data_IF_973179895455
#
_entry.id   IF_973179895455
#
_cell.length_a   1.000
_cell.length_b   1.000
_cell.length_c   1.000
_cell.angle_alpha   90.00
_cell.angle_beta   90.00
_cell.angle_gamma   90.00
#
_symmetry.space_group_name_H-M   'P 1'
#
loop_
_entity.id
_entity.type
_entity.pdbx_description
1 polymer ?
#
# COMPACT_ATOMS: atom_id res chain seq x y z
N UNK A 1 1.02 -6.09 21.88
CA UNK A 1 0.73 -7.33 20.60
C UNK A 1 0.85 -6.26 19.68
N UNK A 2 1.26 -6.67 18.34
CA UNK A 2 1.74 -6.46 17.00
C UNK A 2 2.51 -6.96 16.45
N UNK A 3 2.74 -7.31 14.73
CA UNK A 3 3.90 -7.51 13.97
C UNK A 3 5.22 -7.34 14.30
N UNK A 4 5.46 -5.84 14.25
CA UNK A 4 6.83 -5.64 14.77
C UNK A 4 7.08 -4.61 15.93
N UNK A 5 6.26 -3.69 16.16
CA UNK A 5 5.72 -3.00 17.28
C UNK A 5 4.15 -3.35 18.02
N UNK A 6 4.02 -2.98 19.36
CA UNK A 6 2.87 -3.16 19.63
C UNK A 6 2.11 -1.98 19.53
N UNK A 7 1.17 -2.51 19.10
CA UNK A 7 -0.41 -1.74 18.24
C UNK A 7 -0.16 -1.72 16.75
N UNK A 8 0.71 -2.33 16.10
CA UNK A 8 1.26 -2.18 14.56
C UNK A 8 1.17 -3.67 14.39
N UNK A 9 0.54 -3.73 13.21
CA UNK A 9 0.01 -5.43 12.55
C UNK A 9 0.38 -4.81 10.86
N UNK A 10 1.30 -5.96 10.60
CA UNK A 10 1.29 -5.85 8.76
C UNK A 10 -0.34 -6.44 8.23
N UNK A 11 -0.64 -5.35 6.98
CA UNK A 11 -1.58 -5.92 6.18
C UNK A 11 -1.45 -7.11 5.49
N UNK A 12 -0.36 -7.86 5.23
CA UNK A 12 -0.75 -9.31 4.96
C UNK A 12 -0.81 -10.08 6.15
N UNK A 13 -0.66 -9.88 7.58
CA UNK A 13 -0.85 -10.47 8.63
C UNK A 13 -2.70 -10.44 8.77
N UNK A 14 -3.43 -9.67 8.02
CA UNK A 14 -4.68 -9.31 8.66
C UNK A 14 -6.15 -9.83 7.84
N UNK A 15 -6.88 -9.91 7.86
CA UNK A 15 -7.52 -9.93 8.96
C UNK A 15 -7.42 -10.91 10.46
N UNK A 16 -6.67 -10.80 11.48
CA UNK A 16 -6.70 -11.95 12.34
C UNK A 16 -7.20 -12.95 12.61
N UNK A 17 -7.10 -14.34 12.74
CA UNK A 17 -8.44 -15.22 13.03
C UNK A 17 -9.33 -15.14 14.37
N UNK A 18 -10.10 -14.98 13.87
CA UNK A 18 -11.81 -14.74 14.72
C UNK A 18 -11.74 -13.36 14.78
N UNK A 19 -11.25 -12.23 13.64
CA UNK A 19 -11.63 -11.25 13.55
C UNK A 19 -12.59 -11.56 12.71
N UNK A 20 -13.74 -10.14 12.33
CA UNK A 20 -14.85 -9.90 10.87
C UNK A 20 -14.28 -8.51 10.69
N UNK A 21 -13.96 -8.46 9.49
CA UNK A 21 -13.45 -7.53 8.39
C UNK A 21 -14.64 -6.83 8.26
N UNK A 22 -14.82 -5.53 8.66
CA UNK A 22 -16.20 -4.64 8.17
C UNK A 22 -15.92 -3.21 7.38
N UNK A 23 -16.77 -2.63 7.20
CA UNK A 23 -16.60 -1.06 6.44
C UNK A 23 -17.99 -0.46 7.01
N UNK A 24 -16.71 0.85 7.24
CA UNK A 24 -17.62 2.17 7.88
C UNK A 24 -18.31 3.10 6.56
N UNK A 25 -18.93 3.61 6.00
CA UNK A 25 -19.62 4.08 5.34
C UNK A 25 -19.24 5.74 5.35
N UNK A 26 -19.39 6.05 6.48
CA UNK A 26 -19.56 7.28 6.84
C UNK A 26 -18.16 7.93 6.52
N UNK A 27 -16.81 6.70 7.52
CA UNK A 27 -15.73 6.90 7.72
C UNK A 27 -15.10 6.69 6.24
N UNK A 28 -15.61 6.37 5.29
CA UNK A 28 -14.98 5.56 4.05
C UNK A 28 -13.60 4.88 3.84
N UNK A 29 -14.19 3.83 5.22
CA UNK A 29 -12.56 3.09 5.75
C UNK A 29 -12.94 1.56 6.32
N UNK A 30 -12.22 0.98 6.52
CA UNK A 30 -12.33 -0.35 7.19
C UNK A 30 -11.26 -1.12 8.09
N UNK A 31 -11.98 -2.13 8.83
CA UNK A 31 -11.37 -2.44 10.26
C UNK A 31 -11.79 -3.33 10.17
N UNK A 32 -11.28 -3.98 11.19
CA UNK A 32 -11.63 -5.79 11.87
C UNK A 32 -12.14 -5.74 13.40
N UNK A 33 -12.73 -6.54 13.21
CA UNK A 33 -13.18 -7.03 15.33
C UNK A 33 -13.48 -8.03 15.42
N UNK A 34 -12.54 -8.62 16.64
CA UNK A 34 -12.85 -9.45 17.30
C UNK A 34 -13.53 -9.43 18.57
N UNK A 35 -15.46 -10.15 18.48
CA UNK A 35 -15.99 -9.73 19.89
C UNK A 35 -15.28 -10.76 21.13
N UNK A 36 -14.65 -11.75 21.20
CA UNK A 36 -14.04 -12.54 21.72
C UNK A 36 -12.62 -11.43 22.44
N UNK A 37 -11.74 -10.88 21.94
CA UNK A 37 -11.22 -10.65 22.49
C UNK A 37 -10.77 -8.89 22.65
N UNK A 38 -12.45 -8.37 21.86
CA UNK A 38 -12.23 -6.79 21.84
C UNK A 38 -11.31 -6.04 21.39
N UNK A 39 -10.79 -6.67 20.30
CA UNK A 39 -9.45 -5.96 19.30
C UNK A 39 -10.04 -5.50 18.47
N UNK A 40 -9.97 -4.26 17.95
CA UNK A 40 -10.27 -3.48 16.40
C UNK A 40 -8.97 -3.56 15.93
N UNK A 41 -8.80 -3.44 14.76
CA UNK A 41 -7.63 -3.13 13.80
C UNK A 41 -8.12 -2.17 12.61
N UNK A 42 -8.03 -1.52 12.62
CA UNK A 42 -7.77 -0.59 11.09
C UNK A 42 -6.87 -0.45 10.13
N UNK A 43 -7.47 -0.45 8.97
CA UNK A 43 -6.50 -1.22 7.91
C UNK A 43 -7.14 -0.71 6.42
N UNK A 44 -6.69 -0.44 5.49
CA UNK A 44 -7.22 -0.41 4.30
C UNK A 44 -7.90 -1.93 3.60
N UNK A 45 -8.35 -2.01 2.93
CA UNK A 45 -9.54 -3.20 1.88
C UNK A 45 -8.59 -3.12 0.90
N UNK A 46 -8.65 -3.84 -0.37
CA UNK A 46 -8.85 -3.62 -2.03
C UNK A 46 -9.90 -2.78 -2.41
N UNK A 47 -11.16 -2.46 -1.34
CA UNK A 47 -11.86 -2.05 -2.01
C UNK A 47 -11.87 -0.35 -1.46
N UNK A 48 -11.69 -0.44 -0.03
CA UNK A 48 -11.12 1.05 0.82
C UNK A 48 -10.06 2.12 -0.85
N UNK A 49 -8.99 0.96 -1.34
CA UNK A 49 -7.89 1.72 -1.67
C UNK A 49 -8.95 1.92 -3.36
N UNK A 50 -9.58 1.19 -4.08
CA UNK A 50 -10.46 1.38 -5.51
C UNK A 50 -11.32 2.90 -5.00
N UNK A 51 -12.07 3.60 -3.78
CA UNK A 51 -12.20 4.28 -3.10
C UNK A 51 -11.53 5.51 -3.21
N UNK A 52 -10.40 5.29 -2.39
CA UNK A 52 -9.21 6.34 -2.43
C UNK A 52 -8.64 6.70 -3.57
N UNK A 53 -8.57 5.91 -4.48
CA UNK A 53 -8.02 5.93 -5.30
C UNK A 53 -9.39 6.89 -6.67
N UNK A 54 -10.60 6.62 -7.16
CA UNK A 54 -11.57 7.37 -7.31
C UNK A 54 -11.85 8.52 -6.38
N UNK A 55 -11.61 8.88 -5.29
CA UNK A 55 -11.57 10.29 -4.37
C UNK A 55 -10.33 11.08 -5.48
N UNK A 56 -8.66 10.27 -4.81
CA UNK A 56 -7.11 10.81 -5.59
C UNK A 56 -7.92 11.77 -7.25
N UNK A 57 -8.40 10.83 -7.78
CA UNK A 57 -8.96 11.22 -8.98
C UNK A 57 -9.51 12.13 -9.53
N UNK A 58 -10.86 12.27 -8.33
CA UNK A 58 -11.64 13.45 -8.49
C UNK A 58 -11.55 14.63 -8.17
N UNK A 59 -10.19 14.73 -7.22
CA UNK A 59 -9.81 15.66 -6.87
C UNK A 59 -8.50 16.36 -7.13
N UNK A 60 -8.19 15.86 -8.37
CA UNK A 60 -6.86 15.89 -9.15
C UNK A 60 -5.28 15.75 -8.44
N UNK A 61 -5.20 14.67 -7.14
CA UNK A 61 -4.45 14.66 -6.81
C UNK A 61 -3.40 13.97 -7.42
N UNK A 62 -2.05 14.18 -7.07
CA UNK A 62 -0.44 13.28 -7.84
C UNK A 62 -0.31 11.79 -7.77
N UNK A 63 -1.06 10.99 -6.83
CA UNK A 63 -0.93 9.92 -6.93
C UNK A 63 -1.12 8.95 -5.72
N UNK A 64 -0.83 8.23 -5.39
CA UNK A 64 -0.68 7.15 -4.11
C UNK A 64 0.62 6.90 -3.62
N UNK A 65 0.95 6.97 -2.34
CA UNK A 65 2.26 6.73 -1.47
C UNK A 65 1.83 5.45 -0.93
N UNK A 66 2.51 5.03 -0.44
CA UNK A 66 2.44 3.71 0.40
C UNK A 66 3.10 3.66 1.38
N UNK A 67 3.20 3.46 2.79
CA UNK A 67 3.82 2.67 4.01
C UNK A 67 3.58 2.04 4.69
N UNK A 68 4.40 0.38 4.50
CA UNK A 68 5.66 -0.07 3.77
C UNK A 68 5.38 -0.97 3.31
N UNK A 69 6.41 -0.99 2.13
CA UNK A 69 6.08 -2.38 1.17
C UNK A 69 6.25 -3.80 1.48
N UNK A 70 6.93 -3.99 2.80
CA UNK A 70 7.33 -5.37 3.26
C UNK A 70 5.77 -5.72 4.02
N UNK A 71 4.94 -5.22 4.48
CA UNK A 71 3.57 -5.54 4.61
C UNK A 71 2.27 -5.75 3.72
N UNK A 72 2.41 -4.99 2.75
CA UNK A 72 1.69 -5.45 1.58
C UNK A 72 1.81 -7.00 1.53
N UNK A 73 0.47 -7.69 0.46
CA UNK A 73 0.06 -8.99 -0.13
C UNK A 73 0.85 -9.17 -1.17
N UNK A 74 0.59 -10.24 -1.58
CA UNK A 74 0.91 -10.69 -2.96
C UNK A 74 -0.33 -10.91 -3.82
N UNK A 75 -0.61 -10.84 -5.28
CA UNK A 75 -1.54 -10.87 -5.72
C UNK A 75 -2.53 -9.87 -5.90
N UNK A 76 -3.79 -10.73 -6.02
CA UNK A 76 -5.00 -9.97 -6.04
C UNK A 76 -5.05 -8.98 -4.47
N UNK A 77 -4.88 -9.52 -3.80
CA UNK A 77 -4.86 -9.05 -2.65
C UNK A 77 -3.58 -7.85 -2.30
N UNK A 78 -3.36 -7.44 -2.85
CA UNK A 78 -2.06 -6.25 -3.27
C UNK A 78 -2.68 -5.25 -3.06
N UNK A 79 -2.08 -4.25 -2.34
CA UNK A 79 -3.00 -2.61 -2.38
C UNK A 79 -2.12 -1.95 -3.50
N UNK A 80 -1.23 -1.79 -3.48
CA UNK A 80 -0.38 -1.36 -3.94
C UNK A 80 -0.10 -1.83 -5.54
N UNK A 81 -0.90 -2.55 -6.05
CA UNK A 81 -0.62 -3.45 -7.19
C UNK A 81 -2.53 -3.30 -7.57
N UNK A 82 -3.46 -2.68 -6.43
CA UNK A 82 -4.65 -2.47 -6.87
C UNK A 82 -4.94 -0.97 -6.90
N UNK A 83 -3.98 0.02 -6.18
CA UNK A 83 -3.56 1.29 -6.27
C UNK A 83 -3.40 1.73 -7.61
N UNK A 84 -2.04 0.97 -8.49
CA UNK A 84 -1.86 0.87 -9.74
C UNK A 84 -2.23 0.72 -11.12
N UNK A 85 -3.37 -0.93 -10.79
CA UNK A 85 -4.21 -0.98 -11.63
C UNK A 85 -5.36 -0.07 -11.83
N UNK A 86 -5.80 0.77 -10.61
CA UNK A 86 -7.05 1.88 -10.19
C UNK A 86 -6.75 2.88 -10.77
N UNK A 87 -5.54 3.43 -10.54
CA UNK A 87 -5.06 4.63 -11.60
C UNK A 87 -5.03 4.64 -13.44
N UNK A 88 -4.97 3.61 -13.95
CA UNK A 88 -4.90 3.12 -14.83
C UNK A 88 -3.64 2.00 -15.56
N UNK A 89 -3.07 1.89 -14.40
CA UNK A 89 -1.58 1.07 -15.49
C UNK A 89 -0.15 1.64 -15.42
N UNK A 90 0.38 1.18 -16.21
CA UNK A 90 1.59 1.88 -16.86
C UNK A 90 1.06 2.83 -17.22
N UNK A 91 -0.16 2.88 -18.24
CA UNK A 91 -0.55 4.31 -18.85
C UNK A 91 -0.94 5.33 -18.17
N UNK A 92 -1.24 5.44 -16.83
CA UNK A 92 -1.81 6.39 -15.96
C UNK A 92 -0.85 6.89 -15.16
N UNK A 93 0.52 6.50 -14.83
CA UNK A 93 1.93 6.75 -14.43
C UNK A 93 2.12 7.86 -15.27
N UNK A 94 2.79 8.71 -14.04
CA UNK A 94 4.02 9.92 -14.91
C UNK A 94 5.36 8.97 -15.16
N UNK A 95 5.58 8.84 -16.75
CA UNK A 95 7.03 8.85 -17.42
C UNK A 95 7.50 9.58 -17.53
N UNK A 96 8.74 9.33 -16.76
CA UNK A 96 10.19 9.84 -16.70
C UNK A 96 11.18 8.47 -16.60
N UNK A 97 12.44 8.96 -16.99
CA UNK A 97 13.54 8.20 -17.00
C UNK A 97 14.30 8.49 -16.09
N UNK A 98 14.41 7.32 -14.90
CA UNK A 98 15.51 7.48 -13.57
C UNK A 98 16.88 7.99 -14.23
N UNK A 99 17.90 8.78 -13.44
CA UNK A 99 19.41 8.68 -13.65
C UNK A 99 20.05 7.25 -13.54
N UNK A 100 20.47 6.95 -14.23
CA UNK A 100 21.53 5.93 -14.57
C UNK A 100 22.90 6.22 -14.40
N UNK A 101 23.48 6.96 -15.14
CA UNK A 101 25.03 7.73 -14.49
C UNK A 101 25.41 8.12 -13.61
N UNK A 102 26.49 7.71 -13.04
CA UNK A 102 27.13 8.50 -11.81
C UNK A 102 28.33 8.73 -12.21
N UNK A 103 29.24 9.36 -12.80
CA UNK A 103 30.37 9.22 -13.70
C UNK A 103 31.12 9.66 -12.20
N UNK A 104 30.92 10.43 -11.54
CA UNK A 104 31.36 11.15 -10.07
C UNK A 104 31.30 10.02 -9.27
N UNK A 105 30.53 8.59 -9.14
CA UNK A 105 30.65 8.10 -7.94
C UNK A 105 31.65 7.60 -7.48
N UNK A 106 31.68 7.39 -5.94
CA UNK A 106 33.21 6.73 -5.28
C UNK A 106 33.47 5.28 -5.56
N UNK A 107 32.33 4.81 -5.81
CA UNK A 107 32.21 3.52 -5.80
C UNK A 107 32.22 3.16 -7.14
N UNK A 108 33.31 1.71 -8.10
CA UNK A 108 33.74 1.71 -9.09
C UNK A 108 32.52 1.27 -9.74
N UNK A 109 31.15 -0.08 -9.58
CA UNK A 109 30.60 -0.49 -9.65
C UNK A 109 29.71 0.40 -10.42
N UNK A 110 28.92 1.33 -9.44
CA UNK A 110 28.22 2.30 -9.49
C UNK A 110 28.26 2.92 -10.78
N UNK A 111 29.66 3.58 -11.10
CA UNK A 111 30.47 4.22 -11.92
C UNK A 111 30.16 3.77 -13.33
N UNK A 112 30.89 2.53 -13.30
CA UNK A 112 30.70 1.22 -14.26
C UNK A 112 29.51 0.83 -14.76
N UNK A 113 28.33 1.21 -14.18
CA UNK A 113 26.68 1.01 -14.59
C UNK A 113 26.56 -0.12 -14.41
N UNK A 114 26.88 -0.83 -13.29
CA UNK A 114 26.69 -2.25 -12.53
C UNK A 114 27.54 -3.24 -13.86
N UNK A 115 28.49 -2.86 -14.51
CA UNK A 115 28.87 -3.91 -15.75
C UNK A 115 30.14 -4.32 -14.78
#
# INVERSE_FOLDING_TARGET
QGSWENGVWDYNDLPRPGATELYDDVAQASYSYDNKSRKLVSYDTVDVIKNKVSYLKQKGLGGSTFWEASGDRAGEGSLISRSFQSLGGAGGQESINNMLSYPDSKYDNIRAGLS
#
